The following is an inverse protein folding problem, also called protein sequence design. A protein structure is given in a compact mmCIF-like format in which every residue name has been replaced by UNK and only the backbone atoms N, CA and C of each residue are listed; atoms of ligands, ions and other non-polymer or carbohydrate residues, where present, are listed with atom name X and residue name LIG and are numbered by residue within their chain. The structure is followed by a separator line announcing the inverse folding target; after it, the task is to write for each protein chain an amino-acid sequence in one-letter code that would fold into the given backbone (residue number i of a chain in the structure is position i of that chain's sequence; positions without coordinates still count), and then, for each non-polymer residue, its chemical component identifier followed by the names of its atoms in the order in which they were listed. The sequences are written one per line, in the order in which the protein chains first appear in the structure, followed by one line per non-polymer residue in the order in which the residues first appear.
data_IF_776592592475
#
_entry.id   IF_776592592475
#
_cell.length_a   1.000
_cell.length_b   1.000
_cell.length_c   1.000
_cell.angle_alpha   90.00
_cell.angle_beta   90.00
_cell.angle_gamma   90.00
#
_symmetry.space_group_name_H-M   'P 1'
#
loop_
_entity.id
_entity.type
_entity.pdbx_description
1 polymer ?
#
# COMPACT_ATOMS: atom_id res chain seq x y z
N UNK A 1 -4.93 28.52 5.28
CA UNK A 1 -5.41 27.24 5.47
C UNK A 1 -5.94 26.03 6.29
N UNK A 2 -6.97 25.89 5.66
CA UNK A 2 -7.90 25.36 6.47
C UNK A 2 -8.11 23.83 5.93
N UNK A 3 -7.56 23.12 7.10
CA UNK A 3 -7.17 21.97 6.71
C UNK A 3 -8.58 20.52 6.84
N UNK A 4 -9.55 20.16 5.89
CA UNK A 4 -10.88 19.70 5.99
C UNK A 4 -10.77 18.79 7.87
N UNK A 5 -12.19 19.12 8.42
CA UNK A 5 -12.41 18.15 9.21
C UNK A 5 -11.86 16.89 9.30
N UNK A 6 -12.40 15.89 8.26
CA UNK A 6 -11.40 14.51 7.84
C UNK A 6 -10.49 14.38 7.98
N UNK A 7 -9.50 15.62 7.23
CA UNK A 7 -8.06 15.55 7.45
C UNK A 7 -7.49 15.68 9.09
N UNK A 8 -8.07 16.40 9.82
CA UNK A 8 -7.36 16.68 11.24
C UNK A 8 -8.51 15.51 11.92
N UNK A 9 -9.47 14.63 11.83
CA UNK A 9 -9.77 13.75 12.24
C UNK A 9 -8.61 12.21 12.35
N UNK A 10 -8.18 12.42 10.81
CA UNK A 10 -7.41 11.19 10.03
C UNK A 10 -6.07 11.72 11.21
N UNK A 11 -5.37 12.88 11.44
CA UNK A 11 -4.12 12.82 12.23
C UNK A 11 -4.15 12.75 13.35
N UNK A 12 -5.37 13.36 14.24
CA UNK A 12 -5.57 13.04 15.62
C UNK A 12 -5.34 11.33 16.14
N UNK A 13 -6.32 10.13 15.26
CA UNK A 13 -6.16 9.41 15.21
C UNK A 13 -5.18 8.70 14.85
N UNK A 14 -4.34 9.11 13.88
CA UNK A 14 -2.42 8.83 13.74
C UNK A 14 -1.86 9.07 15.08
N UNK A 15 -1.86 9.92 15.78
CA UNK A 15 -1.37 10.21 17.07
C UNK A 15 -1.97 9.31 17.74
N UNK A 16 -3.09 9.07 18.00
CA UNK A 16 -3.45 8.26 19.58
C UNK A 16 -3.33 6.78 18.90
N UNK A 17 -2.91 6.10 17.81
CA UNK A 17 -2.42 4.77 17.91
C UNK A 17 -1.06 4.41 18.34
N UNK A 18 -0.27 5.68 17.46
CA UNK A 18 0.87 5.78 17.57
C UNK A 18 1.39 5.70 19.05
N UNK A 19 0.91 6.34 19.98
CA UNK A 19 1.03 6.47 21.42
C UNK A 19 1.16 5.14 22.24
N UNK A 20 -0.03 4.42 21.53
CA UNK A 20 -0.34 2.95 21.83
C UNK A 20 0.24 1.97 21.34
N UNK A 21 0.69 2.27 20.19
CA UNK A 21 1.84 1.12 19.75
C UNK A 21 3.41 1.16 20.37
N UNK A 22 4.09 2.56 21.01
CA UNK A 22 5.21 2.54 21.50
C UNK A 22 5.92 2.08 22.46
N UNK A 23 4.81 1.87 23.58
CA UNK A 23 5.17 1.24 25.01
C UNK A 23 4.93 -0.15 24.77
N UNK A 24 4.61 -1.26 24.28
CA UNK A 24 4.32 -2.64 24.39
C UNK A 24 5.61 -3.48 22.87
N UNK A 25 6.37 -3.41 23.43
CA UNK A 25 7.71 -4.30 22.70
C UNK A 25 7.59 -6.00 23.25
N UNK A 26 6.82 -6.29 23.72
CA UNK A 26 6.60 -8.13 24.68
C UNK A 26 4.96 -8.43 24.59
N UNK A 27 4.25 -7.94 24.08
CA UNK A 27 2.70 -8.63 24.10
C UNK A 27 2.34 -9.12 22.94
N UNK A 28 1.98 -10.42 22.75
CA UNK A 28 1.56 -11.35 21.39
C UNK A 28 0.73 -10.28 21.10
N UNK A 29 0.99 -10.10 19.21
CA UNK A 29 -0.26 -9.51 18.45
C UNK A 29 -1.33 -9.90 18.75
N UNK A 30 -2.04 -9.24 19.31
CA UNK A 30 -3.90 -9.98 19.14
C UNK A 30 -4.35 -10.13 17.37
N UNK A 31 -5.26 -10.89 17.03
CA UNK A 31 -5.98 -10.74 15.92
C UNK A 31 -6.67 -9.76 15.64
N UNK A 32 -7.48 -8.81 16.80
CA UNK A 32 -8.09 -7.53 16.45
C UNK A 32 -6.60 -6.27 16.79
N UNK A 33 -5.74 -6.31 17.21
CA UNK A 33 -4.38 -5.40 16.47
C UNK A 33 -4.06 -5.88 15.20
N UNK A 34 -3.85 -6.76 14.89
CA UNK A 34 -3.58 -7.36 13.36
C UNK A 34 -4.84 -6.70 12.46
N UNK A 35 -5.94 -7.08 12.73
CA UNK A 35 -6.98 -6.42 11.77
C UNK A 35 -7.39 -4.95 11.43
N UNK A 36 -6.65 -4.15 12.98
CA UNK A 36 -6.77 -2.78 12.82
C UNK A 36 -5.76 -2.14 12.35
N UNK A 37 -4.82 -2.75 11.81
CA UNK A 37 -3.39 -2.34 11.16
C UNK A 37 -3.59 -2.68 9.99
N UNK A 38 -3.78 -3.98 9.53
CA UNK A 38 -4.52 -4.09 7.97
C UNK A 38 -5.41 -3.44 7.46
N UNK A 39 -6.35 -2.97 7.79
CA UNK A 39 -7.78 -1.49 8.04
C UNK A 39 -6.95 -0.64 7.70
N UNK A 40 -6.04 -0.50 8.56
CA UNK A 40 -5.42 0.81 8.33
C UNK A 40 -4.99 1.06 7.41
N UNK A 41 -4.17 0.33 6.59
CA UNK A 41 -3.13 0.12 5.48
C UNK A 41 -4.36 0.22 4.02
N UNK A 42 -6.04 -0.44 4.17
CA UNK A 42 -6.33 -0.25 2.91
C UNK A 42 -7.09 0.81 2.96
N UNK A 43 -7.16 1.78 3.97
CA UNK A 43 -7.51 3.28 4.07
C UNK A 43 -6.45 3.94 3.09
N UNK A 44 -5.35 4.19 3.76
CA UNK A 44 -4.48 4.61 2.90
C UNK A 44 -4.12 4.40 1.24
N UNK A 45 -4.18 3.19 0.74
CA UNK A 45 -4.28 2.82 -0.57
C UNK A 45 -5.80 3.60 -1.17
N UNK A 46 -6.69 3.56 -0.20
CA UNK A 46 -8.18 3.64 -1.21
C UNK A 46 -7.48 5.17 -1.58
N UNK A 47 -6.95 6.22 0.01
CA UNK A 47 -6.38 7.32 -0.25
C UNK A 47 -5.73 7.95 -1.56
N UNK A 48 -5.09 7.05 -1.82
CA UNK A 48 -3.80 7.33 -2.94
C UNK A 48 -4.14 7.11 -4.41
N UNK A 49 -5.32 6.15 -4.34
CA UNK A 49 -5.81 6.12 -5.15
C UNK A 49 -7.05 7.50 -5.72
N UNK A 50 -7.51 7.77 -4.79
CA UNK A 50 -8.49 9.00 -4.78
C UNK A 50 -7.16 9.90 -5.41
N UNK A 51 -6.34 10.44 -4.63
CA UNK A 51 -5.10 11.11 -4.86
C UNK A 51 -4.82 11.50 -6.42
N UNK A 52 -4.22 9.92 -7.10
CA UNK A 52 -3.92 9.53 -8.35
C UNK A 52 -5.02 10.01 -9.28
N UNK A 53 -6.02 9.59 -9.11
CA UNK A 53 -7.30 9.65 -9.80
C UNK A 53 -7.36 11.18 -9.99
N UNK A 54 -6.99 11.81 -9.13
CA UNK A 54 -7.27 13.87 -9.06
C UNK A 54 -5.82 14.25 -9.93
N UNK A 55 -5.03 13.37 -10.42
CA UNK A 55 -3.77 14.14 -10.96
C UNK A 55 -4.10 14.28 -12.69
N UNK A 56 -3.98 15.73 -12.82
CA UNK A 56 -4.15 16.50 -14.41
C UNK A 56 -3.55 15.25 -15.21
N UNK A 57 -4.05 15.27 -16.38
CA UNK A 57 -3.39 14.35 -17.38
C UNK A 57 -1.95 15.61 -18.35
N UNK A 58 -1.68 16.30 -17.63
CA UNK A 58 -0.27 17.27 -17.89
C UNK A 58 1.14 17.06 -17.13
N UNK A 59 2.13 16.95 -17.55
CA UNK A 59 3.21 16.91 -16.02
C UNK A 59 3.70 18.19 -15.32
N UNK A 60 4.18 17.93 -14.32
CA UNK A 60 4.50 18.96 -13.12
C UNK A 60 3.32 19.83 -12.71
N UNK A 61 2.00 19.15 -12.11
CA UNK A 61 0.96 19.49 -11.82
C UNK A 61 1.72 19.10 -10.20
N UNK A 62 1.11 20.13 -9.40
CA UNK A 62 1.35 19.81 -7.34
C UNK A 62 0.48 18.69 -6.99
N UNK A 63 -0.83 18.44 -7.61
CA UNK A 63 -1.55 17.09 -7.62
C UNK A 63 -0.82 15.56 -7.63
N UNK A 64 0.52 15.83 -8.82
CA UNK A 64 1.20 14.75 -9.63
C UNK A 64 2.79 14.64 -8.23
N UNK A 65 2.74 16.02 -7.78
CA UNK A 65 4.03 15.77 -6.80
C UNK A 65 3.48 15.72 -5.18
N UNK A 66 2.54 16.24 -4.52
CA UNK A 66 1.68 15.68 -3.82
C UNK A 66 1.20 13.83 -3.93
N UNK A 67 1.14 13.49 -4.58
CA UNK A 67 0.55 12.12 -5.08
C UNK A 67 2.18 10.83 -4.60
N UNK A 68 3.23 11.70 -5.42
CA UNK A 68 4.90 11.05 -4.95
C UNK A 68 5.02 11.65 -3.46
N UNK A 69 5.17 12.60 -2.96
CA UNK A 69 5.22 12.73 -1.39
C UNK A 69 4.50 11.64 -0.44
N UNK A 70 3.32 11.50 -0.99
CA UNK A 70 2.56 10.87 -0.13
C UNK A 70 2.45 9.63 0.01
N UNK A 71 2.90 8.97 -1.43
CA UNK A 71 2.89 7.83 -1.07
C UNK A 71 4.56 8.17 -0.68
N UNK A 72 5.61 7.92 -1.14
CA UNK A 72 6.93 7.88 -0.34
C UNK A 72 6.82 8.23 1.02
N UNK A 73 6.02 8.86 1.56
CA UNK A 73 5.59 9.39 3.18
C UNK A 73 5.20 7.99 3.87
N UNK A 74 4.62 7.26 3.06
CA UNK A 74 3.84 6.15 3.59
C UNK A 74 4.84 5.13 3.68
N UNK A 75 5.66 5.06 2.83
CA UNK A 75 7.09 4.33 2.52
C UNK A 75 7.70 4.35 3.51
N UNK A 76 8.31 4.94 3.81
CA UNK A 76 9.27 5.63 4.83
C UNK A 76 8.57 4.91 6.44
N UNK A 77 6.78 5.40 6.18
CA UNK A 77 6.10 5.34 7.79
C UNK A 77 6.03 3.61 8.03
N UNK A 78 6.43 2.90 6.83
CA UNK A 78 6.51 1.14 6.95
C UNK A 78 7.94 0.60 7.41
N UNK A 79 8.64 1.50 6.74
CA UNK A 79 9.91 0.80 7.30
C UNK A 79 10.28 1.16 8.78
N UNK A 80 9.70 2.21 9.03
CA UNK A 80 9.70 2.64 10.26
C UNK A 80 8.55 1.63 11.45
N UNK A 81 7.01 1.16 10.92
CA UNK A 81 6.64 0.68 11.48
C UNK A 81 6.63 -0.81 11.08
N UNK A 82 7.37 -1.96 11.94
CA UNK A 82 7.41 -3.51 11.48
C UNK A 82 6.19 -3.68 11.53
N UNK A 83 5.35 -3.74 9.98
CA UNK A 83 4.26 -4.89 9.64
C UNK A 83 4.82 -6.21 9.60
N UNK A 84 5.92 -6.76 11.33
CA UNK A 84 6.30 -7.46 11.44
C UNK A 84 4.99 -8.46 11.05
N UNK A 85 4.97 -9.58 9.75
CA UNK A 85 4.12 -10.71 9.81
C UNK A 85 4.37 -11.13 10.91
N UNK A 86 3.48 -11.51 11.77
CA UNK A 86 3.27 -11.72 13.00
C UNK A 86 3.55 -13.01 13.62
N UNK A 87 5.39 -13.25 14.03
CA UNK A 87 6.10 -14.50 14.37
C UNK A 87 4.74 -15.25 15.12
N UNK A 88 3.58 -14.73 15.49
CA UNK A 88 2.51 -15.60 16.34
C UNK A 88 2.42 -17.01 16.34
N UNK A 89 2.61 -17.49 16.75
CA UNK A 89 1.95 -19.24 16.45
C UNK A 89 0.37 -19.57 16.75
N UNK A 90 0.02 -19.83 15.44
CA UNK A 90 -1.64 -19.81 15.19
C UNK A 90 -2.07 -20.48 16.34
N UNK A 91 -3.14 -20.31 17.13
CA UNK A 91 -4.28 -20.83 16.68
C UNK A 91 -5.34 -18.86 17.02
N UNK A 92 -5.46 -18.99 16.30
CA UNK A 92 -6.73 -17.76 16.17
C UNK A 92 -8.24 -18.40 15.68
N UNK A 93 -9.37 -18.20 16.21
CA UNK A 93 -10.50 -18.65 15.75
C UNK A 93 -11.15 -18.46 14.36
N UNK A 94 -11.80 -19.14 13.97
CA UNK A 94 -11.85 -19.31 12.91
C UNK A 94 -13.12 -17.76 12.10
N UNK A 95 -13.39 -16.82 13.14
CA UNK A 95 -13.56 -15.24 12.89
C UNK A 95 -12.59 -14.94 13.08
N UNK A 96 -11.36 -14.95 13.48
CA UNK A 96 -10.63 -14.10 13.75
C UNK A 96 -9.87 -14.62 12.15
N UNK A 97 -9.81 -15.50 11.46
CA UNK A 97 -9.04 -16.38 10.44
C UNK A 97 -10.04 -15.96 8.80
N UNK A 98 -10.45 -15.52 9.22
CA UNK A 98 -12.05 -14.65 8.12
C UNK A 98 -12.02 -12.99 8.09
N UNK A 99 -11.63 -12.50 9.50
CA UNK A 99 -11.37 -11.22 9.51
C UNK A 99 -10.28 -11.06 8.97
N UNK A 100 -9.07 -11.36 8.97
CA UNK A 100 -7.65 -11.31 8.59
C UNK A 100 -7.88 -11.22 7.10
N UNK A 101 -8.71 -12.42 6.33
CA UNK A 101 -8.48 -12.43 5.13
C UNK A 101 -9.54 -11.62 4.48
N UNK A 102 -10.68 -11.16 4.87
CA UNK A 102 -11.86 -9.75 4.16
C UNK A 102 -10.78 -8.25 4.09
N UNK A 103 -10.07 -8.07 5.64
CA UNK A 103 -9.24 -7.41 5.34
C UNK A 103 -8.13 -7.39 4.51
N UNK A 104 -7.14 -8.42 4.16
CA UNK A 104 -6.32 -8.63 3.16
C UNK A 104 -6.94 -8.69 1.85
N UNK A 105 -8.21 -8.85 1.49
CA UNK A 105 -9.04 -9.07 0.41
C UNK A 105 -9.11 -7.62 -0.01
N UNK A 106 -9.58 -6.75 0.87
CA UNK A 106 -9.80 -5.51 0.87
C UNK A 106 -8.38 -4.32 0.51
N UNK A 107 -7.41 -4.85 1.06
CA UNK A 107 -5.94 -3.81 0.97
C UNK A 107 -5.75 -4.21 -0.69
N UNK A 108 -5.85 -5.74 -0.80
CA UNK A 108 -5.32 -6.26 -2.44
C UNK A 108 -6.34 -5.24 -3.43
N UNK A 109 -7.49 -5.41 -3.01
CA UNK A 109 -8.44 -4.23 -3.82
C UNK A 109 -8.06 -2.46 -4.12
N UNK A 110 -7.68 -2.59 -3.10
CA UNK A 110 -7.46 -0.75 -3.21
C UNK A 110 -5.97 -0.44 -3.17
N UNK A 111 -4.97 -1.53 -3.31
CA UNK A 111 -3.90 -1.16 -4.10
C UNK A 111 -3.75 -1.50 -5.30
N UNK A 112 -4.64 -2.60 -5.92
CA UNK A 112 -4.52 -2.14 -7.41
C UNK A 112 -5.42 -1.14 -7.97
N UNK A 113 -6.31 -0.59 -7.32
CA UNK A 113 -7.31 0.36 -7.67
C UNK A 113 -5.94 1.52 -7.64
N UNK A 114 -5.11 1.63 -6.81
CA UNK A 114 -4.18 3.04 -6.61
C UNK A 114 -3.09 2.61 -7.81
N UNK A 115 -2.41 1.40 -8.12
CA UNK A 115 -1.79 1.05 -9.58
C UNK A 115 -2.36 1.28 -10.39
N UNK A 116 -3.35 0.87 -10.54
CA UNK A 116 -3.99 1.07 -12.00
C UNK A 116 -4.40 2.78 -11.90
N UNK A 117 -4.74 3.48 -11.17
CA UNK A 117 -4.52 5.11 -11.11
C UNK A 117 -3.28 5.78 -11.97
N UNK A 118 -2.37 5.06 -11.07
CA UNK A 118 -1.13 5.83 -11.21
C UNK A 118 -0.79 5.38 -12.65
N UNK A 119 -0.83 3.94 -13.17
CA UNK A 119 -0.93 3.30 -14.46
C UNK A 119 -1.15 4.95 -15.53
N UNK A 120 -2.59 4.72 -15.02
CA UNK A 120 -3.66 6.06 -16.05
C UNK A 120 -2.79 7.37 -15.95
N UNK A 121 -2.25 7.74 -15.26
CA UNK A 121 -1.38 9.03 -15.26
C UNK A 121 -0.20 8.93 -15.29
N UNK A 122 0.83 7.90 -15.79
CA UNK A 122 1.96 7.65 -16.53
C UNK A 122 2.69 8.94 -17.04
N UNK A 123 1.96 9.12 -18.11
CA UNK A 123 2.75 10.24 -18.67
C UNK A 123 2.17 12.22 -17.97
N UNK A 124 1.01 11.91 -16.75
CA UNK A 124 0.92 13.47 -16.10
C UNK A 124 2.86 13.05 -14.84
N UNK A 125 3.31 12.60 -14.76
CA UNK A 125 4.66 12.65 -14.05
C UNK A 125 5.96 13.15 -14.89
N UNK A 126 6.50 13.45 -14.24
CA UNK A 126 7.75 14.16 -14.49
C UNK A 126 8.70 13.27 -15.07
N UNK A 127 9.94 13.22 -15.14
CA UNK A 127 11.29 11.74 -15.45
C UNK A 127 11.37 11.34 -14.26
N UNK A 128 11.80 12.61 -13.33
CA UNK A 128 12.33 12.54 -11.89
C UNK A 128 11.10 12.09 -11.34
N UNK A 129 10.36 12.62 -11.05
CA UNK A 129 9.03 11.78 -10.36
C UNK A 129 8.47 10.41 -11.01
N UNK A 130 8.90 9.94 -12.05
CA UNK A 130 8.34 8.51 -12.70
C UNK A 130 9.54 7.66 -12.14
N UNK A 131 10.97 8.15 -11.97
CA UNK A 131 11.58 7.87 -11.55
C UNK A 131 11.89 6.98 -9.74
N UNK A 132 10.71 8.70 -9.31
CA UNK A 132 11.06 8.37 -7.42
C UNK A 132 9.85 7.11 -7.95
N UNK A 133 8.45 7.11 -8.10
CA UNK A 133 7.07 6.24 -8.10
C UNK A 133 7.94 4.55 -8.89
N UNK A 134 8.80 4.76 -9.70
CA UNK A 134 9.36 3.27 -9.77
C UNK A 134 10.05 2.42 -8.54
N UNK A 135 11.06 3.59 -8.26
CA UNK A 135 11.28 2.99 -6.86
C UNK A 135 10.78 2.45 -5.71
N UNK A 136 10.00 3.76 -5.54
CA UNK A 136 8.58 3.51 -4.41
C UNK A 136 7.73 1.99 -4.84
N UNK A 137 7.34 1.53 -5.96
CA UNK A 137 7.12 0.38 -6.36
C UNK A 137 7.25 -0.53 -6.12
N UNK A 138 8.97 -0.73 -6.75
CA UNK A 138 9.55 -1.45 -6.42
C UNK A 138 10.06 -2.36 -5.24
N UNK A 139 9.99 -1.21 -4.05
CA UNK A 139 10.61 -1.30 -3.02
C UNK A 139 9.13 -1.91 -1.82
N UNK A 140 7.75 -2.14 -2.63
CA UNK A 140 6.65 -2.72 -1.86
C UNK A 140 6.05 -3.72 -2.28
N UNK A 141 6.94 -4.63 -3.54
CA UNK A 141 6.61 -6.05 -3.98
C UNK A 141 6.80 -7.03 -3.11
N UNK A 142 8.29 -6.80 -2.15
CA UNK A 142 8.51 -7.39 -1.06
C UNK A 142 7.14 -7.68 -0.09
N UNK A 143 6.57 -6.32 0.25
CA UNK A 143 6.02 -6.16 1.84
C UNK A 143 4.56 -6.96 0.97
N UNK A 144 4.10 -6.75 -0.25
CA UNK A 144 2.60 -7.36 -0.92
C UNK A 144 2.69 -8.72 -0.55
N UNK A 145 3.94 -9.39 -0.86
CA UNK A 145 4.31 -10.75 -1.01
C UNK A 145 4.34 -11.30 0.65
N UNK A 146 4.95 -10.40 1.03
CA UNK A 146 4.59 -11.19 2.90
C UNK A 146 3.48 -11.05 2.83
N UNK A 147 2.87 -10.10 2.80
CA UNK A 147 1.17 -9.94 3.40
C UNK A 147 0.44 -10.95 2.79
N UNK A 148 0.30 -11.92 1.21
CA UNK A 148 0.03 -13.22 0.75
C UNK A 148 0.47 -13.94 1.72
N UNK A 149 1.63 -14.12 1.40
CA UNK A 149 2.68 -15.54 2.05
C UNK A 149 1.76 -15.87 3.47
N UNK A 150 1.59 -14.56 4.64
CA UNK A 150 1.27 -14.40 5.83
C UNK A 150 -0.26 -14.77 5.47
N UNK A 151 -1.42 -14.26 4.66
CA UNK A 151 -2.33 -14.61 5.03
C UNK A 151 -2.80 -16.27 4.75
N UNK A 152 -1.86 -16.52 3.19
CA UNK A 152 -2.12 -17.79 2.92
C UNK A 152 -1.79 -18.95 3.80
N UNK A 153 -0.62 -18.57 4.92
CA UNK A 153 -0.62 -19.59 6.31
C UNK A 153 -1.77 -19.36 7.21
N UNK A 154 -2.54 -18.05 7.44
CA UNK A 154 -3.39 -18.13 8.47
C UNK A 154 -4.68 -18.64 8.00
N UNK A 155 -5.02 -18.50 6.59
CA UNK A 155 -6.33 -19.00 6.46
C UNK A 155 -6.59 -20.10 5.22
N UNK A 156 -5.81 -21.16 5.17
CA UNK A 156 -5.36 -22.33 4.02
C UNK A 156 -6.53 -22.58 3.27
N UNK A 157 -7.88 -22.69 4.09
CA UNK A 157 -9.12 -23.65 3.51
C UNK A 157 -9.70 -22.27 2.25
N UNK A 158 -9.31 -20.87 2.25
CA UNK A 158 -9.97 -20.24 1.97
C UNK A 158 -9.27 -19.15 1.13
N UNK A 159 -7.85 -19.54 0.40
CA UNK A 159 -7.12 -19.63 -0.17
C UNK A 159 -7.28 -18.76 -1.58
N UNK A 160 -8.36 -19.58 -2.35
CA UNK A 160 -8.52 -19.65 -3.70
C UNK A 160 -8.82 -18.08 -4.19
N UNK A 161 -9.97 -17.54 -2.95
CA UNK A 161 -10.43 -15.73 -3.32
C UNK A 161 -8.86 -15.44 -3.81
N UNK A 162 -8.17 -15.14 -3.11
CA UNK A 162 -7.08 -14.51 -2.32
C UNK A 162 -5.88 -14.37 -3.39
N UNK A 163 -5.67 -15.69 -4.01
CA UNK A 163 -4.74 -16.20 -4.75
C UNK A 163 -5.60 -15.18 -6.02
N UNK A 164 -6.17 -15.24 -6.45
CA UNK A 164 -6.88 -14.61 -7.97
C UNK A 164 -6.78 -13.28 -7.52
N UNK A 165 -6.65 -12.57 -6.25
CA UNK A 165 -6.49 -11.44 -6.44
C UNK A 165 -5.30 -10.88 -6.42
N UNK A 166 -4.39 -11.68 -5.84
CA UNK A 166 -3.12 -10.94 -5.71
C UNK A 166 -2.27 -11.27 -7.07
N UNK A 167 -3.36 -12.26 -8.34
CA UNK A 167 -2.66 -12.26 -9.15
C UNK A 167 -2.73 -11.43 -10.14
N UNK A 168 -3.89 -11.01 -10.14
CA UNK A 168 -4.39 -9.47 -10.47
C UNK A 168 -3.82 -8.75 -10.20
N UNK A 169 -3.52 -7.94 -8.96
CA UNK A 169 -3.23 -7.09 -8.66
C UNK A 169 -0.99 -7.41 -8.81
N UNK A 170 -0.74 -8.31 -9.37
CA UNK A 170 1.01 -8.14 -9.83
C UNK A 170 0.40 -8.50 -11.01
N UNK A 171 -0.14 -8.43 -12.05
CA UNK A 171 0.13 -8.47 -12.98
C UNK A 171 -0.59 -6.67 -13.96
N UNK A 172 -0.89 -5.80 -12.80
CA UNK A 172 -0.96 -4.67 -12.99
C UNK A 172 -0.11 -3.90 -12.65
N UNK A 173 0.59 -4.17 -11.58
CA UNK A 173 1.96 -4.01 -11.35
C UNK A 173 3.06 -3.79 -11.97
N UNK A 174 3.43 -5.42 -12.26
CA UNK A 174 4.64 -5.57 -13.68
C UNK A 174 3.92 -4.77 -14.35
N UNK A 175 2.81 -4.24 -15.35
CA UNK A 175 2.35 -3.63 -16.42
C UNK A 175 2.57 -1.88 -15.90
N UNK A 176 2.45 -1.27 -14.41
CA UNK A 176 2.56 -0.18 -14.42
C UNK A 176 4.17 -0.09 -13.73
N UNK A 177 4.73 -0.74 -13.58
CA UNK A 177 6.35 -0.88 -13.35
C UNK A 177 7.46 -0.45 -14.66
N UNK A 178 6.68 -1.42 -15.00
CA UNK A 178 7.65 -1.19 -16.70
C UNK A 178 7.11 0.26 -17.27
N UNK A 179 5.87 0.63 -17.25
CA UNK A 179 5.82 1.84 -17.71
C UNK A 179 6.22 2.81 -16.93
N UNK A 180 6.59 3.35 -15.93
CA UNK A 180 7.42 3.92 -15.01
C UNK A 180 8.99 3.65 -14.95
N UNK A 181 9.20 2.26 -15.54
CA UNK A 181 11.23 1.99 -15.73
C UNK A 181 11.57 3.45 -16.86
N UNK A 182 12.32 4.17 -16.80
CA UNK A 182 13.04 5.37 -17.03
C UNK A 182 14.02 4.94 -17.39
N UNK A 183 14.17 4.15 -19.22
CA UNK A 183 15.58 3.60 -19.44
C UNK A 183 16.42 4.78 -19.42
N UNK A 184 18.10 4.39 -19.53
CA UNK A 184 19.25 4.98 -18.99
C UNK A 184 18.75 5.00 -21.14
N UNK A 185 19.23 6.78 -20.95
CA UNK A 185 18.85 6.88 -22.56
C UNK A 185 19.37 5.92 -23.65
N UNK A 186 18.62 5.43 -24.56
CA UNK A 186 19.40 5.12 -26.07
C UNK A 186 19.42 6.61 -26.56
N UNK A 187 21.35 6.69 -26.38
CA UNK A 187 21.88 7.75 -26.90
C UNK A 187 21.56 7.57 -28.36
N UNK A 188 21.81 9.00 -29.21
CA UNK A 188 22.34 9.45 -30.69
C UNK A 188 22.79 8.17 -31.26
N UNK A 189 22.71 7.58 -32.42
CA UNK A 189 23.47 7.00 -32.91
C UNK A 189 23.18 6.24 -34.65
N UNK A 190 23.76 7.42 -35.28
CA UNK A 190 23.92 7.26 -36.60
C UNK A 190 22.53 7.24 -37.83
#
# INVERSE_FOLDING_TARGET
MHLSPTTMLSGLLTLSLFLLTSTVRSAPITANRLINGLYYVSIQYSDFAAFADRVPNEPDSPEAQFVVDKYREYIKSQDTSQIVAPQSQVPYSEAAQYAVLATTHFIVLEDRRFVTALHAKVDSFTREQKKQIYQDLVAQYPLQKTLFDFTKAYSPDVNDIIVADFGRLNEVLNETVKAFETRKGGGDGG
#
